data_IF_091354069508
#
_entry.id   IF_091354069508
#
_cell.length_a   1.000
_cell.length_b   1.000
_cell.length_c   1.000
_cell.angle_alpha   90.00
_cell.angle_beta   90.00
_cell.angle_gamma   90.00
#
_symmetry.space_group_name_H-M   'P 1'
#
loop_
_entity.id
_entity.type
_entity.pdbx_description
1 polymer ?
#
# COMPACT_ATOMS: atom_id res chain seq x y z
N UNK A 1 14.48 -3.38 -9.54
CA UNK A 1 14.70 -2.89 -8.26
C UNK A 1 13.33 -1.81 -8.09
N UNK A 2 12.60 -2.11 -6.90
CA UNK A 2 11.49 -1.17 -6.83
C UNK A 2 11.85 -0.07 -5.81
N UNK A 3 12.07 1.25 -6.60
CA UNK A 3 12.09 2.90 -6.25
C UNK A 3 11.89 3.04 -4.73
N UNK A 4 13.17 3.14 -3.68
CA UNK A 4 12.77 2.85 -2.11
C UNK A 4 11.90 4.13 -2.17
N UNK A 5 10.16 4.26 -1.29
CA UNK A 5 9.83 5.82 -1.14
C UNK A 5 10.10 5.58 0.39
N UNK A 6 10.51 7.24 0.24
CA UNK A 6 10.99 7.67 1.33
C UNK A 6 10.05 8.29 2.12
N UNK A 7 9.91 8.78 3.46
CA UNK A 7 9.01 8.48 4.61
C UNK A 7 8.17 10.36 3.78
N UNK A 8 8.54 11.01 3.42
CA UNK A 8 8.88 12.21 3.33
C UNK A 8 7.37 12.52 1.78
N UNK A 9 8.24 11.44 1.02
CA UNK A 9 6.92 10.89 -0.21
C UNK A 9 5.55 9.81 0.37
N UNK A 10 5.87 9.61 1.10
CA UNK A 10 4.99 8.12 1.95
C UNK A 10 3.84 9.97 2.78
N UNK A 11 4.56 10.61 3.24
CA UNK A 11 3.63 11.57 4.22
C UNK A 11 2.79 12.63 2.81
N UNK A 12 3.27 12.80 2.30
CA UNK A 12 2.66 13.78 1.04
C UNK A 12 1.57 13.07 0.25
N UNK A 13 2.13 11.94 -0.54
CA UNK A 13 0.84 11.19 -1.23
C UNK A 13 -0.01 10.68 -0.19
N UNK A 14 0.00 9.88 0.77
CA UNK A 14 -0.16 9.04 1.42
C UNK A 14 -0.62 7.83 1.41
N UNK A 15 0.33 7.42 0.54
CA UNK A 15 0.38 6.17 -0.79
C UNK A 15 1.82 5.43 -0.77
N UNK A 16 1.91 4.51 -0.70
CA UNK A 16 3.04 3.19 -0.64
C UNK A 16 2.89 2.11 -1.58
N UNK A 17 3.32 2.02 -2.52
CA UNK A 17 3.42 1.06 -3.53
C UNK A 17 3.17 -0.81 -3.15
N UNK A 18 2.48 -1.80 -3.82
CA UNK A 18 2.81 -2.74 -3.23
C UNK A 18 4.12 -3.87 -3.43
N UNK A 19 4.97 -2.94 -4.23
CA UNK A 19 6.53 -3.83 -4.60
C UNK A 19 7.33 -3.29 -3.37
N UNK A 20 6.52 -1.99 -2.83
CA UNK A 20 7.72 -1.44 -1.91
C UNK A 20 8.01 -2.30 -0.45
N UNK A 21 5.94 -2.59 -0.29
CA UNK A 21 5.65 -2.85 1.04
C UNK A 21 6.33 -4.49 0.68
N UNK A 22 6.15 -5.27 -0.27
CA UNK A 22 6.25 -6.86 -0.59
C UNK A 22 8.11 -6.56 -0.28
N UNK A 23 8.42 -5.65 -0.84
CA UNK A 23 9.91 -5.70 -0.97
C UNK A 23 10.64 -5.20 0.28
N UNK A 24 9.89 -5.25 1.45
CA UNK A 24 10.79 -4.31 3.02
C UNK A 24 11.37 -3.07 2.77
N UNK A 25 11.04 -2.34 1.66
CA UNK A 25 11.21 -1.07 1.41
C UNK A 25 10.85 0.12 2.02
N UNK A 26 9.58 0.09 2.62
CA UNK A 26 8.55 0.77 3.34
C UNK A 26 9.29 1.53 4.82
N UNK A 27 8.95 2.79 5.21
CA UNK A 27 9.69 2.57 6.64
C UNK A 27 8.51 3.67 6.85
N UNK A 28 7.33 3.49 7.59
CA UNK A 28 5.97 4.04 8.43
C UNK A 28 6.28 4.23 9.72
N UNK A 29 7.05 4.13 10.38
CA UNK A 29 7.21 4.92 12.03
C UNK A 29 7.36 5.96 11.81
N UNK A 30 7.61 7.17 11.55
CA UNK A 30 7.37 8.48 11.34
C UNK A 30 6.26 8.77 10.64
N UNK A 31 5.53 7.84 10.04
CA UNK A 31 4.32 8.19 9.32
C UNK A 31 3.17 8.93 10.18
N UNK A 32 2.74 10.04 10.09
CA UNK A 32 1.74 10.83 10.87
C UNK A 32 0.00 10.69 11.09
N UNK A 33 -0.22 10.04 9.72
CA UNK A 33 -1.23 10.04 9.38
C UNK A 33 -1.91 8.53 9.95
N UNK A 34 -3.46 8.55 10.29
CA UNK A 34 -3.96 7.04 10.50
C UNK A 34 -4.36 6.30 9.97
N UNK A 35 -4.37 7.01 8.15
CA UNK A 35 -4.56 6.67 7.21
C UNK A 35 -3.51 6.46 6.18
N UNK A 36 -3.29 5.12 5.39
CA UNK A 36 -2.56 4.76 4.48
C UNK A 36 -3.22 3.99 3.17
N UNK A 37 -2.51 4.47 1.67
CA UNK A 37 -3.13 3.70 1.01
C UNK A 37 -2.05 2.81 0.41
N UNK A 38 -2.31 1.52 -0.03
CA UNK A 38 -1.48 0.84 -0.65
C UNK A 38 -2.01 0.48 -1.73
N UNK A 39 -1.06 0.71 -3.27
CA UNK A 39 -1.61 1.18 -4.89
C UNK A 39 -0.97 -0.23 -5.31
N UNK A 40 -1.65 -0.99 -5.90
CA UNK A 40 -1.19 -2.13 -7.01
C UNK A 40 -1.23 -1.43 -8.48
N UNK A 41 -0.19 -1.48 -9.04
CA UNK A 41 -0.73 -1.03 -9.83
C UNK A 41 0.54 -1.01 -11.54
N UNK A 42 1.44 -3.00 -10.91
CA UNK A 42 1.64 -3.59 -11.33
C UNK A 42 0.95 -5.07 -11.56
N UNK A 43 0.87 -5.23 -12.94
CA UNK A 43 -0.14 -6.59 -12.94
C UNK A 43 -1.16 -6.34 -13.57
N UNK A 44 -2.10 -7.43 -13.73
CA UNK A 44 -3.23 -7.82 -14.58
C UNK A 44 -4.55 -8.05 -13.93
N UNK A 45 -5.78 -7.08 -13.31
CA UNK A 45 -7.00 -7.25 -12.59
C UNK A 45 -6.68 -8.12 -11.20
N UNK A 46 -6.92 -9.53 -11.13
CA UNK A 46 -6.74 -9.76 -10.27
C UNK A 46 -5.46 -10.43 -9.42
N UNK A 47 -4.61 -10.14 -10.41
CA UNK A 47 -2.77 -10.38 -10.00
C UNK A 47 -2.75 -8.78 -8.80
N UNK A 48 -3.25 -7.95 -9.28
CA UNK A 48 -3.13 -6.88 -8.81
C UNK A 48 -4.20 -6.78 -7.46
N UNK A 49 -4.94 -7.19 -6.88
CA UNK A 49 -5.94 -7.64 -5.87
C UNK A 49 -5.20 -8.54 -5.14
N UNK A 50 -4.32 -9.61 -5.31
CA UNK A 50 -4.01 -10.92 -4.37
C UNK A 50 -2.82 -9.84 -4.30
N UNK A 51 -1.84 -8.87 -5.16
CA UNK A 51 -0.53 -8.08 -4.14
C UNK A 51 -1.14 -7.04 -3.37
N UNK A 52 -1.98 -6.43 -3.96
CA UNK A 52 -2.60 -5.47 -2.71
C UNK A 52 -2.86 -6.06 -0.93
N UNK A 53 -3.83 -7.25 -1.40
CA UNK A 53 -4.09 -8.17 -0.16
C UNK A 53 -3.25 -8.27 0.09
N UNK A 54 -2.06 -9.29 -0.16
CA UNK A 54 -0.52 -9.47 0.56
C UNK A 54 -0.05 -8.65 1.06
N UNK A 55 0.15 -7.17 0.42
CA UNK A 55 0.71 -6.27 1.19
C UNK A 55 0.21 -5.72 2.44
N UNK A 56 -1.29 -5.73 2.38
CA UNK A 56 -2.02 -6.00 3.27
C UNK A 56 -1.65 -6.56 4.80
N UNK A 57 -1.59 -7.85 4.13
CA UNK A 57 -1.23 -8.67 5.34
C UNK A 57 0.11 -8.41 6.00
N UNK A 58 1.00 -8.04 5.08
CA UNK A 58 2.68 -7.63 5.47
C UNK A 58 2.39 -6.59 6.24
N UNK A 59 1.78 -5.05 6.22
CA UNK A 59 1.29 -4.13 7.17
C UNK A 59 0.45 -4.32 8.60
N UNK A 60 0.04 -5.45 8.29
CA UNK A 60 -0.82 -5.66 9.59
C UNK A 60 0.07 -6.11 10.76
N UNK A 61 1.09 -7.12 10.28
CA UNK A 61 1.85 -7.33 11.04
C UNK A 61 2.42 -6.15 11.91
N UNK A 62 2.63 -4.78 11.52
CA UNK A 62 2.93 -3.51 12.14
C UNK A 62 1.61 -2.62 12.53
N UNK A 63 0.65 -3.53 12.74
CA UNK A 63 -0.26 -2.40 13.53
C UNK A 63 -1.28 -1.92 12.23
N UNK A 64 -1.41 -1.87 11.38
CA UNK A 64 -2.14 -1.59 9.90
C UNK A 64 -3.41 -2.75 10.23
N UNK A 65 -4.98 -1.74 9.93
CA UNK A 65 -5.92 -2.71 9.51
C UNK A 65 -6.36 -2.51 8.20
N UNK A 66 -6.61 -3.66 7.09
CA UNK A 66 -7.32 -3.34 6.21
C UNK A 66 -8.40 -3.17 6.20
N UNK A 67 -8.97 -1.35 5.85
CA UNK A 67 -10.08 -1.34 5.92
C UNK A 67 -11.36 -1.97 4.68
N UNK A 68 -10.60 -1.28 3.50
CA UNK A 68 -11.09 -1.99 2.01
C UNK A 68 -10.48 -1.80 0.91
N UNK A 69 -10.96 -2.66 0.00
CA UNK A 69 -10.23 -2.76 -1.55
C UNK A 69 -10.99 -2.11 -2.33
N UNK A 70 -10.24 -1.10 -3.10
CA UNK A 70 -11.67 -0.92 -4.29
C UNK A 70 -10.43 -0.69 -5.56
N UNK A 71 -11.28 -1.27 -6.29
CA UNK A 71 -10.69 -1.24 -8.43
C UNK A 71 -11.31 0.39 -8.98
N UNK A 72 -10.80 0.94 -9.03
CA UNK A 72 -11.06 2.05 -10.49
C UNK A 72 -11.03 1.14 -11.59
N UNK A 73 -12.06 1.14 -12.80
CA UNK A 73 -12.25 0.24 -14.08
C UNK A 73 -11.54 1.21 -14.53
N UNK A 74 -11.79 2.51 -14.64
CA UNK A 74 -10.81 3.41 -15.51
C UNK A 74 -9.10 3.37 -15.24
N UNK A 75 -8.28 3.16 -14.14
CA UNK A 75 -6.84 3.06 -14.06
C UNK A 75 -6.35 2.19 -14.19
N UNK A 76 -7.20 0.76 -14.07
CA UNK A 76 -6.43 -0.11 -13.66
C UNK A 76 -6.15 -0.50 -12.58
N UNK A 77 -6.00 0.19 -11.50
CA UNK A 77 -5.20 0.33 -10.52
C UNK A 77 -5.74 -0.24 -8.87
N UNK A 78 -5.77 -1.01 -8.34
CA UNK A 78 -6.30 -1.25 -7.31
C UNK A 78 -5.18 -0.61 -5.70
N UNK A 79 -6.38 -0.05 -4.93
CA UNK A 79 -5.94 0.66 -3.73
C UNK A 79 -6.64 -0.33 -2.76
N UNK A 80 -5.48 -1.11 -1.60
CA UNK A 80 -6.22 -1.06 -0.25
C UNK A 80 -6.08 -0.40 0.54
N UNK A 81 -7.16 0.29 1.68
CA UNK A 81 -6.89 1.19 2.39
C UNK A 81 -6.92 0.85 3.39
N UNK A 82 -5.91 1.28 4.16
CA UNK A 82 -5.42 0.69 5.52
C UNK A 82 -5.65 1.30 6.69
N UNK A 83 -5.93 1.01 7.87
CA UNK A 83 -5.92 2.41 9.05
C UNK A 83 -5.08 1.75 10.26
N UNK A 84 -4.54 2.60 11.12
CA UNK A 84 -3.41 2.31 11.71
C UNK A 84 -4.36 2.04 13.25
N UNK A 85 -3.55 0.97 13.76
CA UNK A 85 -4.26 0.37 15.22
C UNK A 85 -3.88 0.81 16.13
#
# INVERSE_FOLDING_TARGET
>A
MAARETPEQIARTRTVTTEAVLGGSVDLRVYPYRLLTVLSHRGVGGDQVTQAVAAAEVLERFGWELITVSEFASSRMVYAIMRRR
#
